data_IF_133644948186
#
_entry.id   IF_133644948186
#
_cell.length_a   1.000
_cell.length_b   1.000
_cell.length_c   1.000
_cell.angle_alpha   90.00
_cell.angle_beta   90.00
_cell.angle_gamma   90.00
#
_symmetry.space_group_name_H-M   'P 1'
#
loop_
_entity.id
_entity.type
_entity.pdbx_description
1 polymer ?
#
# COMPACT_ATOMS: atom_id res chain seq x y z
N UNK A 1 17.27 10.95 -28.18
CA UNK A 1 16.14 11.13 -27.30
C UNK A 1 16.08 11.49 -25.83
N UNK A 2 14.89 12.13 -25.96
CA UNK A 2 14.53 13.03 -24.84
C UNK A 2 14.08 12.19 -23.67
N UNK A 3 14.70 12.74 -22.55
CA UNK A 3 14.59 12.46 -21.13
C UNK A 3 13.16 12.31 -21.09
N UNK A 4 12.39 11.31 -20.47
CA UNK A 4 11.22 10.91 -20.15
C UNK A 4 10.24 10.93 -19.23
N UNK A 5 10.19 12.74 -19.01
CA UNK A 5 9.77 13.49 -17.37
C UNK A 5 8.38 12.59 -17.40
N UNK A 6 8.49 12.13 -16.11
CA UNK A 6 7.02 11.34 -15.63
C UNK A 6 5.90 12.33 -14.99
N UNK A 7 4.76 12.85 -15.99
CA UNK A 7 3.87 13.41 -15.64
C UNK A 7 3.17 13.58 -14.17
N UNK A 8 2.85 14.22 -13.04
CA UNK A 8 1.89 14.22 -11.91
C UNK A 8 0.09 14.20 -12.89
N UNK A 9 -0.56 13.37 -12.64
CA UNK A 9 -2.16 13.36 -12.52
C UNK A 9 -3.02 14.84 -12.13
N UNK A 10 -3.31 14.61 -13.73
CA UNK A 10 -4.39 16.11 -13.71
C UNK A 10 -6.01 16.28 -13.77
N UNK A 11 -6.68 17.09 -13.07
CA UNK A 11 -7.79 16.85 -13.81
C UNK A 11 -8.41 17.22 -15.10
N UNK A 12 -9.58 17.44 -15.87
CA UNK A 12 -9.76 17.89 -16.82
C UNK A 12 -9.53 19.49 -17.13
N UNK A 13 -8.95 20.43 -16.40
CA UNK A 13 -9.25 22.04 -16.27
C UNK A 13 -7.00 21.77 -16.71
N UNK A 14 -6.61 20.56 -16.26
CA UNK A 14 -4.56 20.75 -16.48
C UNK A 14 -4.74 21.17 -15.29
N UNK A 15 -5.02 20.90 -13.59
CA UNK A 15 -4.91 21.25 -12.68
C UNK A 15 -4.70 20.07 -11.74
N UNK A 16 -3.09 19.82 -11.30
CA UNK A 16 -2.86 18.76 -10.43
C UNK A 16 -3.54 18.32 -9.12
N UNK A 17 -3.94 17.34 -8.65
CA UNK A 17 -4.60 16.62 -7.83
C UNK A 17 -4.26 15.22 -7.32
N UNK A 18 -4.71 14.70 -6.21
CA UNK A 18 -4.51 13.30 -5.53
C UNK A 18 -5.90 12.82 -5.61
N UNK A 19 -6.02 11.63 -6.59
CA UNK A 19 -7.11 10.74 -7.08
C UNK A 19 -7.29 10.09 -5.59
N UNK A 20 -8.78 10.52 -4.92
CA UNK A 20 -9.24 9.73 -4.25
C UNK A 20 -8.81 8.11 -4.15
N UNK A 21 -8.94 7.64 -5.02
CA UNK A 21 -8.75 6.13 -5.81
C UNK A 21 -7.51 5.73 -5.03
N UNK A 22 -6.07 6.53 -5.43
CA UNK A 22 -4.94 6.92 -4.68
C UNK A 22 -4.90 6.92 -3.36
N UNK A 23 -5.51 7.35 -2.60
CA UNK A 23 -5.63 7.61 -1.03
C UNK A 23 -6.44 6.07 -0.47
N UNK A 24 -7.29 6.19 -1.15
CA UNK A 24 -7.98 4.79 -0.86
C UNK A 24 -7.40 3.36 -0.72
N UNK A 25 -6.24 3.37 -1.84
CA UNK A 25 -5.63 1.94 -2.00
C UNK A 25 -4.87 1.76 -1.00
N UNK A 26 -3.68 3.16 0.02
CA UNK A 26 -3.26 3.09 0.73
C UNK A 26 -3.83 3.26 2.19
N UNK A 27 -5.05 3.19 2.43
CA UNK A 27 -5.78 2.96 3.38
C UNK A 27 -6.37 1.44 3.36
N UNK A 28 -6.94 0.99 2.35
CA UNK A 28 -6.86 -0.63 1.65
C UNK A 28 -5.83 -1.48 2.39
N UNK A 29 -4.72 -1.00 2.00
CA UNK A 29 -4.03 -1.42 2.44
C UNK A 29 -3.46 -1.54 3.92
N UNK A 30 -3.62 -0.82 4.20
CA UNK A 30 -3.16 -0.69 5.80
C UNK A 30 -4.26 -1.14 6.72
N UNK A 31 -5.85 -1.36 5.72
CA UNK A 31 -6.82 -2.34 6.78
C UNK A 31 -6.60 -3.74 6.15
N UNK A 32 -6.05 -3.84 4.79
CA UNK A 32 -5.91 -5.77 5.14
C UNK A 32 -4.76 -6.22 6.27
N UNK A 33 -3.61 -5.32 6.03
CA UNK A 33 -2.69 -5.65 6.79
C UNK A 33 -2.89 -5.63 8.24
N UNK A 34 -3.50 -4.73 8.81
CA UNK A 34 -4.07 -4.70 10.46
C UNK A 34 -5.31 -6.12 10.46
N UNK A 35 -5.70 -6.59 10.12
CA UNK A 35 -7.04 -7.84 9.78
C UNK A 35 -5.96 -8.58 9.93
N UNK A 36 -5.06 -8.83 8.77
CA UNK A 36 -4.39 -10.26 9.07
C UNK A 36 -2.98 -10.22 10.20
N UNK A 37 -2.19 -8.74 10.60
CA UNK A 37 -1.78 -8.64 11.42
C UNK A 37 -2.25 -9.01 12.64
N UNK A 38 -3.86 -9.11 13.47
CA UNK A 38 -4.50 -9.26 14.44
C UNK A 38 -5.08 -10.96 14.28
N UNK A 39 -5.29 -11.25 12.57
CA UNK A 39 -6.09 -12.91 12.99
C UNK A 39 -4.87 -13.47 13.02
N UNK A 40 -3.09 -13.60 12.71
CA UNK A 40 -1.89 -14.20 12.51
C UNK A 40 -2.08 -14.32 14.38
N UNK A 41 -2.12 -12.83 15.51
CA UNK A 41 -1.79 -13.26 16.56
C UNK A 41 -2.87 -14.10 17.25
N UNK A 42 -4.52 -13.63 16.94
CA UNK A 42 -5.70 -14.17 17.52
C UNK A 42 -6.35 -15.46 17.77
N UNK A 43 -5.75 -15.89 16.15
CA UNK A 43 -5.96 -17.34 15.12
C UNK A 43 -4.85 -17.63 14.64
N UNK A 44 -3.70 -18.15 15.24
CA UNK A 44 -2.53 -18.72 13.98
C UNK A 44 -2.83 -19.41 13.78
N UNK A 45 -3.53 -20.65 14.30
CA UNK A 45 -4.08 -21.91 13.30
C UNK A 45 -4.63 -21.51 12.28
N UNK A 46 -6.08 -20.46 12.35
CA UNK A 46 -6.87 -20.39 11.00
C UNK A 46 -6.31 -19.67 10.00
N UNK A 47 -5.36 -18.71 10.60
CA UNK A 47 -3.87 -18.28 9.77
C UNK A 47 -3.23 -19.15 8.98
N UNK A 48 -2.78 -19.93 9.60
CA UNK A 48 -1.88 -21.02 8.38
C UNK A 48 -2.64 -21.66 7.88
N UNK A 49 -3.78 -22.08 8.34
CA UNK A 49 -4.55 -23.03 7.23
C UNK A 49 -5.49 -22.22 6.20
N UNK A 50 -5.82 -21.30 6.33
CA UNK A 50 -6.78 -20.73 5.65
C UNK A 50 -5.71 -19.59 4.58
N UNK A 51 -4.45 -18.54 5.08
CA UNK A 51 -3.68 -17.33 4.36
C UNK A 51 -2.89 -18.39 4.05
N UNK A 52 -1.61 -18.56 4.79
CA UNK A 52 -0.41 -19.43 4.13
C UNK A 52 -0.56 -20.72 3.31
N UNK A 53 -1.47 -21.15 3.54
CA UNK A 53 -1.59 -22.31 2.78
C UNK A 53 -2.20 -21.40 0.99
N UNK A 54 -2.72 -20.75 1.73
CA UNK A 54 -3.57 -20.17 0.38
C UNK A 54 -2.13 -19.74 -0.63
N UNK A 55 -0.98 -18.72 0.16
CA UNK A 55 -0.09 -17.83 -0.61
C UNK A 55 1.05 -19.15 -1.40
N UNK A 56 0.89 -20.40 -0.44
CA UNK A 56 1.86 -21.32 -1.00
C UNK A 56 1.25 -21.87 -2.13
N UNK A 57 -0.05 -21.86 -2.09
CA UNK A 57 -0.99 -22.78 -3.07
C UNK A 57 -0.87 -21.65 -4.34
N UNK A 58 -0.97 -20.57 -4.06
CA UNK A 58 -1.18 -19.58 -5.09
C UNK A 58 0.00 -20.06 -5.93
N UNK A 59 1.47 -19.59 -5.26
CA UNK A 59 2.90 -19.59 -5.50
C UNK A 59 3.40 -20.60 -6.20
N UNK A 60 2.79 -21.90 -5.98
CA UNK A 60 2.98 -22.98 -6.95
C UNK A 60 2.40 -23.25 -7.90
N UNK A 61 0.79 -22.82 -8.02
CA UNK A 61 0.26 -22.06 -9.53
C UNK A 61 1.00 -21.23 -10.54
N UNK A 62 1.69 -20.18 -9.73
CA UNK A 62 2.05 -19.02 -10.36
C UNK A 62 3.71 -19.66 -10.91
N UNK A 63 4.06 -20.65 -10.55
CA UNK A 63 5.36 -21.45 -11.08
C UNK A 63 4.88 -22.39 -12.21
N UNK A 64 3.60 -23.27 -11.76
CA UNK A 64 3.69 -24.40 -13.32
C UNK A 64 2.80 -23.57 -14.02
N UNK A 65 2.39 -22.44 -14.18
CA UNK A 65 1.74 -21.80 -15.21
C UNK A 65 2.17 -21.94 -16.15
N UNK A 66 3.69 -22.16 -16.35
CA UNK A 66 4.40 -21.66 -17.46
C UNK A 66 4.36 -20.11 -18.45
N UNK A 67 3.90 -19.23 -18.17
CA UNK A 67 3.45 -18.50 -19.68
C UNK A 67 2.80 -16.94 -18.66
N UNK A 68 3.27 -15.80 -19.13
CA UNK A 68 2.83 -14.58 -19.00
C UNK A 68 2.29 -13.38 -17.82
N UNK A 69 3.51 -12.91 -17.38
CA UNK A 69 3.83 -12.03 -17.22
C UNK A 69 2.24 -11.78 -16.21
N UNK A 70 1.62 -12.39 -15.37
CA UNK A 70 1.35 -11.11 -13.83
C UNK A 70 2.12 -10.44 -13.26
N UNK A 71 1.61 -9.18 -12.77
CA UNK A 71 2.82 -8.11 -12.46
C UNK A 71 2.62 -8.54 -10.61
N UNK A 72 3.55 -7.97 -9.39
CA UNK A 72 3.48 -8.36 -8.45
C UNK A 72 2.39 -7.77 -7.81
N UNK A 73 1.83 -6.88 -8.14
CA UNK A 73 0.28 -6.16 -8.20
C UNK A 73 -0.85 -7.10 -8.08
N UNK A 74 -0.77 -8.09 -8.98
CA UNK A 74 -1.81 -9.07 -9.47
C UNK A 74 -1.74 -10.14 -8.64
N UNK A 75 -0.73 -10.37 -7.89
CA UNK A 75 -0.08 -11.58 -6.88
C UNK A 75 -0.72 -10.85 -5.86
N UNK A 76 -0.97 -9.90 -5.32
CA UNK A 76 -1.06 -8.98 -3.31
C UNK A 76 -2.27 -8.72 -4.00
N UNK A 77 -3.06 -8.42 -5.32
CA UNK A 77 -4.45 -7.47 -5.55
C UNK A 77 -5.77 -8.54 -5.41
N UNK A 78 -5.24 -9.59 -5.93
CA UNK A 78 -6.01 -10.75 -5.52
C UNK A 78 -6.25 -10.86 -4.84
N UNK A 79 -5.59 -10.86 -3.49
CA UNK A 79 -5.64 -11.25 -1.91
C UNK A 79 -6.00 -10.36 -1.33
N UNK A 80 -6.00 -9.32 -1.49
CA UNK A 80 -6.36 -8.18 -1.03
C UNK A 80 -8.05 -8.46 -0.88
N UNK A 81 -8.48 -8.36 -2.87
CA UNK A 81 -9.79 -8.55 -3.12
C UNK A 81 -10.49 -9.79 -2.44
N UNK A 82 -9.64 -11.24 -2.34
CA UNK A 82 -10.43 -12.24 -2.02
C UNK A 82 -10.22 -11.64 0.05
N UNK A 83 -9.82 -11.49 0.46
CA UNK A 83 -9.57 -10.88 1.64
C UNK A 83 -11.07 -9.90 2.19
N UNK A 84 -11.27 -9.17 1.65
CA UNK A 84 -12.40 -7.90 1.21
C UNK A 84 -13.25 -8.48 1.14
N UNK A 85 -13.79 -9.94 0.36
CA UNK A 85 -15.08 -10.22 -0.30
C UNK A 85 -15.41 -11.50 0.74
N UNK A 86 -14.60 -11.61 1.66
CA UNK A 86 -15.26 -13.15 2.75
C UNK A 86 -16.10 -12.32 2.95
N UNK A 87 -16.77 -11.42 3.10
CA UNK A 87 -18.15 -10.77 2.97
C UNK A 87 -19.24 -11.13 2.28
N UNK A 88 -20.42 -11.79 3.03
CA UNK A 88 -21.64 -12.04 2.29
C UNK A 88 -22.51 -10.30 2.86
N UNK A 89 -23.18 -9.72 1.52
CA UNK A 89 -23.40 -8.48 1.95
C UNK A 89 -25.60 -9.45 1.73
N UNK A 90 -26.23 -8.80 3.10
CA UNK A 90 -27.51 -9.34 4.01
C UNK A 90 -28.21 -7.71 3.44
N UNK A 91 -29.29 -7.99 2.64
CA UNK A 91 -30.21 -7.28 2.12
C UNK A 91 -31.61 -7.71 2.20
N UNK A 92 -32.69 -7.17 2.85
CA UNK A 92 -34.04 -7.73 2.75
C UNK A 92 -34.01 -8.87 3.55
N UNK A 93 -32.88 -9.72 4.64
CA UNK A 93 -33.21 -10.62 5.09
C UNK A 93 -32.33 -11.59 4.66
N UNK A 94 -31.92 -11.86 2.88
CA UNK A 94 -31.59 -12.63 2.46
C UNK A 94 -30.05 -12.22 1.91
N UNK A 95 -28.98 -12.94 1.98
CA UNK A 95 -27.90 -13.21 0.87
C UNK A 95 -28.06 -12.45 -0.24
N UNK A 96 -27.48 -11.49 -1.03
CA UNK A 96 -27.03 -11.22 -2.16
C UNK A 96 -26.52 -12.38 -3.18
N UNK A 97 -27.13 -12.91 -3.73
CA UNK A 97 -26.40 -14.00 -4.56
C UNK A 97 -25.81 -13.36 -5.49
N UNK A 98 -24.48 -13.40 -5.45
CA UNK A 98 -23.26 -13.08 -6.09
C UNK A 98 -22.07 -13.69 -5.95
N UNK A 99 -21.96 -14.73 -6.36
CA UNK A 99 -20.93 -15.72 -6.28
C UNK A 99 -19.29 -15.06 -6.71
N UNK A 100 -19.74 -13.66 -7.11
CA UNK A 100 -18.54 -13.09 -7.56
C UNK A 100 -18.50 -11.51 -7.86
N UNK A 101 -19.53 -10.87 -7.02
CA UNK A 101 -19.61 -9.89 -7.21
C UNK A 101 -18.54 -8.72 -6.39
N UNK A 102 -18.62 -7.27 -7.22
CA UNK A 102 -18.46 -6.27 -6.49
C UNK A 102 -19.10 -5.92 -5.24
N UNK A 103 -19.99 -6.45 -5.26
CA UNK A 103 -21.01 -6.52 -4.12
C UNK A 103 -20.49 -6.69 -2.72
N UNK A 104 -19.81 -7.94 -2.70
CA UNK A 104 -19.17 -8.36 -1.45
C UNK A 104 -17.74 -7.53 -1.02
N UNK A 105 -17.34 -6.77 -1.56
CA UNK A 105 -16.14 -5.40 -0.90
C UNK A 105 -16.93 -4.85 -0.12
N UNK A 106 -16.86 -4.75 0.92
CA UNK A 106 -17.08 -4.53 2.45
C UNK A 106 -16.28 -2.67 2.44
N UNK A 107 -15.19 -2.29 1.47
CA UNK A 107 -14.61 -1.10 1.34
C UNK A 107 -15.71 -0.10 0.50
N UNK A 108 -16.97 -1.11 -0.03
CA UNK A 108 -17.90 0.34 -0.26
C UNK A 108 -18.49 0.74 0.30
N UNK A 109 -18.53 0.63 2.08
CA UNK A 109 -19.04 1.33 2.93
C UNK A 109 -17.96 2.57 3.05
N UNK A 110 -16.94 2.84 2.42
CA UNK A 110 -16.16 4.07 2.77
C UNK A 110 -15.70 4.40 1.06
N UNK A 111 -15.73 5.96 1.20
CA UNK A 111 -15.68 6.99 0.27
C UNK A 111 -14.62 7.47 0.29
N UNK A 112 -13.66 8.14 -0.72
CA UNK A 112 -12.89 9.24 -0.53
C UNK A 112 -13.07 9.63 -1.78
N UNK A 113 -13.25 11.29 -1.39
CA UNK A 113 -12.92 12.03 -2.87
C UNK A 113 -11.89 12.28 -3.12
N UNK A 114 -11.52 12.64 -4.48
CA UNK A 114 -9.87 13.25 -5.01
C UNK A 114 -10.15 14.40 -4.38
N UNK A 115 -9.00 14.94 -4.26
CA UNK A 115 -8.61 16.47 -3.06
C UNK A 115 -9.16 17.71 -4.11
N UNK A 116 -8.91 18.62 -3.50
CA UNK A 116 -8.66 19.79 -3.68
C UNK A 116 -7.65 19.71 -5.11
N UNK A 117 -7.82 20.90 -5.95
CA UNK A 117 -6.99 21.08 -6.83
C UNK A 117 -5.44 21.91 -6.59
N UNK A 118 -4.21 21.50 -7.22
CA UNK A 118 -3.34 22.77 -6.63
C UNK A 118 -2.98 23.11 -7.71
N UNK A 119 -2.53 24.16 -7.40
CA UNK A 119 -2.04 25.39 -8.63
C UNK A 119 -0.76 24.47 -10.09
N UNK A 120 -1.17 24.83 -10.95
CA UNK A 120 -0.14 24.40 -12.19
C UNK A 120 1.17 24.64 -11.93
N UNK A 121 1.44 25.47 -11.10
CA UNK A 121 3.14 26.11 -11.22
C UNK A 121 3.82 25.67 -10.01
N UNK A 122 2.36 24.90 -8.87
CA UNK A 122 2.86 24.73 -8.02
C UNK A 122 4.10 23.05 -7.64
N UNK A 123 3.52 22.35 -8.90
CA UNK A 123 4.46 21.31 -9.08
C UNK A 123 6.14 21.65 -9.19
N UNK A 124 6.70 20.54 -8.75
CA UNK A 124 8.32 20.69 -9.08
C UNK A 124 8.84 19.28 -9.99
N UNK A 125 9.92 19.94 -10.88
CA UNK A 125 10.59 18.71 -11.69
C UNK A 125 11.83 17.75 -10.49
N UNK A 126 11.92 16.86 -10.36
CA UNK A 126 12.64 16.38 -9.16
C UNK A 126 13.33 15.00 -9.86
N UNK A 127 14.90 15.28 -9.95
CA UNK A 127 15.50 13.96 -10.20
C UNK A 127 15.10 12.88 -9.32
N UNK A 128 14.91 11.77 -9.38
CA UNK A 128 14.73 10.14 -8.61
C UNK A 128 15.64 9.24 -9.25
N UNK A 129 16.62 9.70 -8.01
CA UNK A 129 17.86 8.48 -8.66
C UNK A 129 17.25 7.01 -7.79
N UNK A 130 17.79 6.05 -7.99
CA UNK A 130 17.47 4.61 -7.20
C UNK A 130 19.08 4.25 -6.67
N UNK A 131 18.52 3.58 -5.73
CA UNK A 131 19.88 3.12 -4.65
C UNK A 131 19.51 1.70 -4.69
N UNK A 132 20.81 0.83 -4.87
CA UNK A 132 20.89 -0.42 -4.57
C UNK A 132 22.36 -0.65 -3.58
N UNK A 133 22.39 -1.94 -2.93
CA UNK A 133 23.55 -2.58 -2.67
C UNK A 133 24.47 -0.98 -1.88
N UNK A 134 24.28 0.34 -1.39
CA UNK A 134 24.68 1.00 -1.42
C UNK A 134 25.42 2.24 -2.37
N UNK A 135 24.75 1.75 -3.86
CA UNK A 135 24.95 2.28 -4.97
C UNK A 135 24.49 3.32 -5.74
N UNK A 136 24.31 4.06 -6.13
CA UNK A 136 23.79 4.66 -7.26
C UNK A 136 23.96 3.44 -8.30
N UNK A 137 22.24 3.51 -9.04
CA UNK A 137 21.99 2.60 -10.38
C UNK A 137 22.41 3.21 -11.59
N UNK A 138 22.37 4.56 -11.24
CA UNK A 138 23.19 5.48 -12.11
C UNK A 138 21.67 5.29 -13.52
N UNK A 139 20.46 5.46 -13.28
CA UNK A 139 19.45 5.24 -14.03
C UNK A 139 18.57 6.64 -13.24
N UNK A 140 18.20 7.91 -14.64
CA UNK A 140 18.02 9.29 -14.47
C UNK A 140 16.13 9.13 -14.89
N UNK A 141 15.85 8.77 -13.55
CA UNK A 141 14.42 9.27 -13.86
C UNK A 141 13.93 10.82 -13.27
N UNK A 142 13.47 11.56 -14.03
CA UNK A 142 12.57 12.99 -13.41
C UNK A 142 11.13 12.77 -13.71
N UNK A 143 10.47 13.32 -12.56
CA UNK A 143 9.51 12.99 -12.43
C UNK A 143 8.90 14.56 -11.57
N UNK A 144 7.64 14.91 -12.08
CA UNK A 144 6.34 16.35 -11.58
C UNK A 144 6.21 15.47 -10.19
N UNK A 145 6.23 16.14 -8.98
CA UNK A 145 5.84 16.07 -7.43
C UNK A 145 5.63 17.16 -6.86
N UNK A 146 4.59 16.99 -5.76
CA UNK A 146 4.17 18.13 -5.00
C UNK A 146 5.41 18.14 -4.08
N UNK A 147 5.60 19.38 -3.63
CA UNK A 147 6.48 19.83 -3.08
C UNK A 147 5.89 19.51 -1.41
N UNK A 148 7.23 19.29 -0.44
CA UNK A 148 6.78 19.54 0.68
C UNK A 148 5.89 20.10 1.30
N UNK A 149 5.05 19.96 2.63
CA UNK A 149 4.02 21.17 3.29
C UNK A 149 2.85 21.52 2.70
N UNK A 150 3.06 20.97 1.15
CA UNK A 150 1.58 21.51 0.62
C UNK A 150 0.26 20.68 1.21
N UNK A 151 -0.88 21.77 1.60
CA UNK A 151 -1.78 20.96 2.15
C UNK A 151 -3.01 20.65 1.16
N UNK A 152 -3.45 19.26 1.27
CA UNK A 152 -4.47 19.13 0.73
C UNK A 152 -5.64 18.38 1.75
N UNK A 153 -7.07 18.66 0.64
CA UNK A 153 -8.28 18.47 1.53
C UNK A 153 -9.39 17.62 0.46
N UNK A 154 -9.39 16.86 1.27
CA UNK A 154 -10.09 15.70 0.99
C UNK A 154 -11.18 15.47 2.01
N UNK A 155 -12.50 14.28 1.70
CA UNK A 155 -13.24 14.16 2.35
C UNK A 155 -13.38 12.48 2.58
N UNK A 156 -13.99 12.19 3.52
CA UNK A 156 -14.14 10.89 3.94
C UNK A 156 -15.97 10.19 3.97
N UNK A 157 -16.17 9.36 3.52
CA UNK A 157 -17.87 9.42 3.74
C UNK A 157 -18.19 7.80 3.98
N UNK A 158 -19.18 7.47 4.86
CA UNK A 158 -19.12 6.03 5.60
C UNK A 158 -20.60 5.84 5.19
N UNK A 159 -20.81 4.60 4.53
CA UNK A 159 -22.25 3.92 4.72
C UNK A 159 -21.80 3.13 5.96
N UNK A 160 -22.31 3.67 6.90
CA UNK A 160 -22.95 2.83 7.97
C UNK A 160 -23.97 1.52 8.02
N UNK A 161 -24.75 2.05 7.46
CA UNK A 161 -26.05 1.33 6.76
C UNK A 161 -25.72 -0.01 6.14
N UNK A 162 -25.10 0.17 5.27
CA UNK A 162 -23.96 -1.05 4.47
C UNK A 162 -23.46 -1.36 5.08
N UNK A 163 -22.21 -0.79 6.01
CA UNK A 163 -21.58 -1.89 7.01
C UNK A 163 -22.00 -2.71 7.71
N UNK A 164 -23.00 -2.52 8.44
CA UNK A 164 -24.12 -3.04 9.57
C UNK A 164 -24.51 -3.96 8.54
N UNK A 165 -24.62 -4.22 7.04
CA UNK A 165 -25.32 -5.40 6.57
C UNK A 165 -24.34 -6.06 5.58
N UNK A 166 -22.89 -6.30 6.30
CA UNK A 166 -22.11 -6.78 6.20
C UNK A 166 -22.05 -8.39 6.99
N UNK A 167 -22.08 -9.36 6.54
CA UNK A 167 -21.91 -10.48 7.87
C UNK A 167 -20.36 -11.16 6.68
N UNK A 168 -19.78 -11.80 7.46
CA UNK A 168 -18.48 -12.49 7.46
C UNK A 168 -18.72 -13.93 6.99
N UNK A 169 -18.12 -14.91 6.36
CA UNK A 169 -18.52 -16.08 5.93
C UNK A 169 -17.58 -16.84 6.72
N UNK A 170 -16.94 -16.40 7.21
CA UNK A 170 -16.17 -17.07 8.19
C UNK A 170 -15.09 -16.49 8.86
N UNK A 171 -15.63 -17.03 10.23
CA UNK A 171 -15.14 -16.20 11.61
C UNK A 171 -13.55 -16.38 12.34
N UNK A 172 -12.50 -15.51 11.76
CA UNK A 172 -11.36 -16.35 12.44
C UNK A 172 -10.83 -15.91 14.32
N UNK A 173 -11.93 -15.32 14.62
CA UNK A 173 -11.69 -14.90 15.77
C UNK A 173 -13.20 -13.88 16.55
N UNK A 174 -13.44 -14.62 17.84
CA UNK A 174 -14.85 -14.09 18.56
C UNK A 174 -15.10 -12.30 18.28
N UNK A 175 -16.33 -11.96 18.15
CA UNK A 175 -16.27 -10.35 17.91
C UNK A 175 -15.07 -10.11 16.71
N UNK A 176 -15.08 -10.61 15.48
CA UNK A 176 -14.50 -10.50 14.21
C UNK A 176 -15.26 -9.51 13.45
N UNK A 177 -16.30 -9.06 13.57
CA UNK A 177 -17.31 -7.90 12.88
C UNK A 177 -16.81 -6.47 13.61
N UNK A 178 -16.86 -6.58 15.21
CA UNK A 178 -17.07 -5.77 15.69
C UNK A 178 -15.31 -5.20 16.18
N UNK A 179 -14.35 -6.29 15.81
CA UNK A 179 -13.15 -5.65 15.10
C UNK A 179 -12.93 -5.11 14.16
N UNK A 180 -13.92 -5.29 12.77
CA UNK A 180 -13.93 -4.91 11.33
C UNK A 180 -14.45 -3.57 11.79
N UNK A 181 -15.62 -3.01 12.29
CA UNK A 181 -16.23 -1.92 12.42
C UNK A 181 -15.43 -1.29 12.95
N UNK A 182 -14.08 -1.28 13.74
CA UNK A 182 -14.01 -0.48 14.47
C UNK A 182 -12.19 -0.04 13.69
N UNK A 183 -11.87 -0.48 12.84
CA UNK A 183 -11.39 0.00 12.11
C UNK A 183 -11.97 0.97 10.96
N UNK A 184 -13.09 0.74 11.01
CA UNK A 184 -14.11 1.91 9.87
C UNK A 184 -13.77 3.36 11.25
N UNK A 185 -13.90 3.05 12.20
CA UNK A 185 -14.14 4.25 13.07
C UNK A 185 -13.07 4.93 13.28
N UNK A 186 -11.97 4.39 13.26
CA UNK A 186 -10.75 5.37 13.42
C UNK A 186 -9.72 4.81 12.42
N UNK A 187 -9.90 4.91 10.58
CA UNK A 187 -8.63 4.92 9.69
C UNK A 187 -7.73 5.40 9.99
N UNK A 188 -7.69 6.56 10.83
CA UNK A 188 -6.25 7.24 11.22
C UNK A 188 -5.30 6.49 11.58
N UNK A 189 -5.67 6.12 13.29
CA UNK A 189 -4.95 5.05 13.51
C UNK A 189 -4.61 3.64 12.62
N UNK A 190 -5.64 2.75 11.80
CA UNK A 190 -5.11 1.75 11.10
C UNK A 190 -3.61 2.30 10.04
N UNK A 191 -4.22 3.46 9.60
CA UNK A 191 -2.84 4.23 8.77
C UNK A 191 -1.47 4.24 9.79
N UNK A 192 -1.73 5.15 10.66
CA UNK A 192 -0.57 4.93 11.75
C UNK A 192 -0.01 3.62 11.94
N UNK A 193 -0.54 2.89 12.52
CA UNK A 193 0.12 1.22 12.67
C UNK A 193 0.83 1.02 11.87
N UNK A 194 0.36 0.43 10.13
CA UNK A 194 0.96 0.21 9.37
C UNK A 194 2.27 1.12 9.29
N UNK A 195 2.01 2.43 8.69
CA UNK A 195 3.22 3.47 8.48
C UNK A 195 4.48 3.41 9.63
N UNK A 196 4.27 2.95 10.69
CA UNK A 196 5.02 2.52 11.91
C UNK A 196 5.92 1.95 11.73
N UNK A 197 5.13 0.27 11.22
CA UNK A 197 5.44 -0.96 11.24
C UNK A 197 6.80 -0.75 9.88
N UNK A 198 5.96 -0.15 8.53
CA UNK A 198 6.90 0.37 7.18
C UNK A 198 7.98 1.12 7.84
N UNK A 199 7.82 2.25 8.74
CA UNK A 199 9.00 2.72 8.81
C UNK A 199 10.38 2.11 9.86
N UNK A 200 9.53 1.48 10.38
CA UNK A 200 10.68 0.50 11.67
C UNK A 200 11.44 -0.50 10.96
N UNK A 201 10.96 -1.45 9.76
CA UNK A 201 11.67 -1.98 8.42
C UNK A 201 12.60 -1.27 7.73
N UNK A 202 11.93 -0.17 7.12
CA UNK A 202 12.76 0.93 6.84
C UNK A 202 13.96 1.13 7.16
N UNK A 203 14.01 1.38 8.90
CA UNK A 203 14.85 1.95 8.96
C UNK A 203 16.50 0.88 9.21
N UNK A 204 16.15 -0.54 9.65
CA UNK A 204 16.54 -1.50 9.84
C UNK A 204 17.52 -1.79 8.19
N UNK A 205 16.71 -1.79 7.43
CA UNK A 205 17.61 -1.83 6.15
C UNK A 205 18.07 -1.07 5.37
N UNK A 206 17.87 0.17 5.54
CA UNK A 206 18.07 1.25 4.68
C UNK A 206 19.71 1.74 4.54
N UNK A 207 20.51 1.29 6.06
CA UNK A 207 21.93 0.97 5.92
C UNK A 207 22.61 0.46 5.16
N UNK A 208 21.91 -0.27 4.85
CA UNK A 208 22.51 -1.31 3.31
C UNK A 208 22.07 -0.86 1.88
N UNK A 209 21.24 -0.29 1.79
CA UNK A 209 20.82 0.38 0.12
C UNK A 209 21.69 1.69 0.50
N UNK A 210 21.64 2.41 0.84
CA UNK A 210 22.26 3.69 0.71
C UNK A 210 23.63 3.72 1.27
N UNK A 211 24.45 4.84 0.68
CA UNK A 211 25.93 5.15 1.20
C UNK A 211 25.80 6.06 2.49
N UNK A 212 26.80 5.52 3.18
CA UNK A 212 27.20 6.05 4.60
C UNK A 212 26.78 7.96 4.16
N UNK A 213 26.36 7.95 5.41
CA UNK A 213 26.26 9.43 5.69
C UNK A 213 24.79 10.15 4.79
N UNK A 214 24.00 9.04 4.26
CA UNK A 214 23.00 9.55 3.53
C UNK A 214 21.43 8.88 4.44
N UNK A 215 21.16 9.74 4.66
CA UNK A 215 19.51 9.48 4.69
C UNK A 215 18.01 9.97 4.50
N UNK A 216 16.79 9.40 4.27
CA UNK A 216 15.95 9.45 3.40
C UNK A 216 14.85 9.92 4.24
N UNK A 217 14.79 9.54 5.41
CA UNK A 217 13.94 9.47 6.68
C UNK A 217 13.73 10.26 8.03
N UNK A 218 13.94 11.73 7.24
CA UNK A 218 14.28 12.69 8.53
C UNK A 218 12.83 13.25 8.05
N UNK A 219 11.88 13.62 9.00
CA UNK A 219 10.07 14.08 8.83
C UNK A 219 10.50 15.40 9.99
N UNK A 220 9.80 16.43 9.70
CA UNK A 220 9.60 17.18 10.71
C UNK A 220 8.18 16.57 10.85
N UNK A 221 7.51 16.34 10.47
CA UNK A 221 6.34 15.67 11.44
C UNK A 221 6.53 13.74 10.70
N UNK A 222 5.56 13.12 12.04
CA UNK A 222 5.78 11.90 11.56
C UNK A 222 4.91 11.61 10.67
N UNK A 223 4.69 11.09 9.09
CA UNK A 223 4.26 10.62 8.80
C UNK A 223 2.86 9.41 8.96
N UNK A 224 1.92 9.21 8.62
CA UNK A 224 1.17 8.25 9.03
C UNK A 224 0.50 7.43 7.66
N UNK A 225 0.54 7.98 6.35
CA UNK A 225 0.05 7.47 5.37
C UNK A 225 0.94 7.52 4.22
N UNK A 226 1.32 6.53 3.32
CA UNK A 226 2.31 6.70 2.08
C UNK A 226 1.34 6.43 0.79
N UNK A 227 1.66 7.13 -0.36
CA UNK A 227 0.69 7.03 -1.34
C UNK A 227 1.89 7.64 -2.54
N UNK A 228 1.08 6.75 -3.71
CA UNK A 228 1.72 7.07 -4.65
C UNK A 228 3.31 6.57 -5.33
N UNK A 229 4.03 6.89 -5.96
CA UNK A 229 5.19 6.38 -6.67
C UNK A 229 6.39 5.70 -5.39
N UNK A 230 6.66 6.47 -4.53
CA UNK A 230 7.86 6.08 -3.64
C UNK A 230 8.29 5.46 -2.53
N UNK A 231 6.82 4.63 -2.13
CA UNK A 231 6.85 3.66 -0.77
C UNK A 231 7.17 2.19 -1.27
N UNK A 232 7.65 2.29 -2.63
CA UNK A 232 8.30 1.04 -2.69
C UNK A 232 7.18 -0.29 -2.86
N UNK A 233 7.58 -1.52 -2.77
CA UNK A 233 6.65 -2.61 -2.85
C UNK A 233 6.17 -2.93 -1.67
N UNK A 234 7.09 -3.01 -0.03
CA UNK A 234 6.12 -3.38 1.35
C UNK A 234 5.10 -1.54 1.64
N UNK A 235 5.09 -0.75 1.57
CA UNK A 235 4.30 0.21 1.82
C UNK A 235 2.74 -0.21 0.54
N UNK A 236 2.17 -1.14 -0.19
CA UNK A 236 1.86 -1.10 -1.58
C UNK A 236 1.09 -2.85 -1.08
N UNK A 237 1.62 -3.44 -0.31
CA UNK A 237 1.52 -4.80 0.16
C UNK A 237 1.47 -5.38 1.20
N UNK A 238 0.77 -6.40 1.54
CA UNK A 238 1.08 -6.99 2.81
C UNK A 238 2.08 -7.68 3.40
N UNK A 239 3.36 -7.29 2.14
CA UNK A 239 4.68 -8.43 2.42
C UNK A 239 5.16 -8.34 3.50
N UNK A 240 4.88 -7.15 4.39
CA UNK A 240 5.90 -6.82 5.53
C UNK A 240 5.33 -8.20 6.63
N UNK A 241 4.47 -8.76 6.37
CA UNK A 241 3.84 -9.29 7.27
C UNK A 241 4.74 -11.47 7.31
N UNK A 242 4.99 -11.47 6.32
CA UNK A 242 5.23 -12.25 5.69
C UNK A 242 6.50 -12.68 5.48
N UNK A 243 7.31 -14.06 6.00
CA UNK A 243 8.80 -14.31 6.54
C UNK A 243 9.49 -13.92 4.94
N UNK A 244 10.76 -13.79 5.43
CA UNK A 244 11.43 -13.31 3.97
C UNK A 244 11.72 -14.54 2.98
N UNK A 245 11.55 -15.63 3.12
CA UNK A 245 11.49 -16.78 2.59
C UNK A 245 10.56 -16.44 1.20
N UNK A 246 9.23 -16.35 2.00
CA UNK A 246 7.88 -16.29 1.21
C UNK A 246 8.33 -14.81 0.45
N UNK A 247 8.43 -13.84 1.09
CA UNK A 247 8.61 -12.38 0.52
C UNK A 247 9.75 -12.07 -0.53
N UNK A 248 11.08 -13.36 -0.68
CA UNK A 248 12.15 -13.45 -1.47
C UNK A 248 11.16 -14.18 -2.80
N UNK A 249 10.65 -14.94 -2.71
CA UNK A 249 10.40 -16.41 -3.40
C UNK A 249 8.46 -15.37 -4.52
N UNK A 250 8.17 -14.78 -4.02
CA UNK A 250 7.16 -13.78 -4.47
C UNK A 250 7.85 -12.59 -5.39
N UNK A 251 8.94 -11.67 -4.83
CA UNK A 251 9.71 -11.22 -5.64
C UNK A 251 10.69 -11.32 -6.90
N UNK A 252 11.31 -12.70 -6.98
CA UNK A 252 11.53 -13.26 -7.61
C UNK A 252 10.63 -13.65 -8.88
N UNK A 253 9.77 -14.69 -8.31
CA UNK A 253 8.55 -15.03 -9.71
C UNK A 253 8.21 -13.31 -10.56
N UNK A 254 8.04 -12.37 -10.01
CA UNK A 254 7.78 -10.83 -10.04
C UNK A 254 8.29 -10.39 -11.65
N UNK A 255 9.93 -10.79 -10.61
CA UNK A 255 10.94 -9.71 -11.79
C UNK A 255 11.72 -10.83 -12.26
N UNK A 256 11.01 -12.05 -12.89
CA UNK A 256 11.31 -13.13 -13.72
C UNK A 256 13.18 -13.38 -13.40
N UNK A 257 13.08 -13.89 -11.99
CA UNK A 257 14.07 -14.48 -11.31
C UNK A 257 15.33 -13.58 -11.53
N UNK A 258 15.09 -12.40 -11.08
CA UNK A 258 15.98 -11.62 -10.92
C UNK A 258 16.65 -11.92 -9.64
N UNK A 259 17.23 -12.52 -8.92
CA UNK A 259 18.43 -12.92 -7.99
C UNK A 259 17.85 -11.38 -6.98
N UNK A 260 16.72 -11.29 -6.17
CA UNK A 260 16.99 -10.41 -5.57
C UNK A 260 17.50 -10.99 -3.93
N UNK A 261 18.20 -10.13 -3.64
CA UNK A 261 18.88 -10.84 -2.03
C UNK A 261 18.60 -10.39 -1.05
N UNK A 262 18.25 -10.84 0.19
CA UNK A 262 17.92 -10.28 1.34
C UNK A 262 19.01 -8.99 1.94
N UNK A 263 18.53 -8.00 2.28
CA UNK A 263 17.10 -7.77 2.78
C UNK A 263 16.36 -7.43 1.50
N UNK A 264 14.75 -7.40 1.97
CA UNK A 264 13.53 -6.95 1.21
C UNK A 264 13.47 -6.03 1.71
N UNK A 265 13.15 -4.38 1.39
CA UNK A 265 13.57 -3.95 -0.17
C UNK A 265 15.08 -4.13 -0.46
N UNK A 266 15.93 -4.32 -1.48
CA UNK A 266 16.56 -4.72 -2.09
C UNK A 266 17.04 -3.19 -2.67
N UNK A 267 16.56 -2.16 -2.90
CA UNK A 267 16.53 -0.86 -3.38
C UNK A 267 15.30 0.25 -3.23
N UNK A 268 16.26 1.20 -3.18
CA UNK A 268 14.96 2.60 -2.69
C UNK A 268 15.45 3.50 -3.51
N UNK A 269 14.17 4.46 -3.90
CA UNK A 269 14.23 5.73 -4.65
C UNK A 269 14.15 6.67 -3.71
N UNK A 270 15.04 7.44 -4.21
CA UNK A 270 15.10 8.86 -3.12
C UNK A 270 15.40 10.30 -4.38
N UNK A 271 14.94 11.24 -3.86
CA UNK A 271 15.32 12.54 -4.46
C UNK A 271 16.11 13.11 -3.90
N UNK A 272 17.03 13.87 -4.83
CA UNK A 272 18.18 14.52 -4.78
C UNK A 272 18.28 15.68 -4.15
N UNK A 273 18.15 16.19 -3.62
CA UNK A 273 17.93 18.03 -2.65
C UNK A 273 19.48 18.55 -2.76
N UNK A 274 20.62 18.16 -2.13
CA UNK A 274 21.47 18.63 -2.11
C UNK A 274 22.78 17.14 -2.20
N UNK A 275 24.26 17.38 -2.37
CA UNK A 275 25.61 16.44 -2.20
C UNK A 275 25.15 15.37 -1.17
N UNK A 276 24.52 15.90 0.09
CA UNK A 276 24.34 14.68 1.11
C UNK A 276 22.80 14.49 2.12
N UNK A 277 22.06 15.61 1.01
CA UNK A 277 20.56 15.49 1.42
C UNK A 277 19.56 14.95 0.51
N UNK A 278 19.24 13.71 1.32
CA UNK A 278 18.07 13.13 0.62
C UNK A 278 16.50 12.87 0.79
N UNK A 279 15.82 12.94 0.02
CA UNK A 279 14.23 13.08 0.66
C UNK A 279 13.40 11.48 -0.11
N UNK A 280 12.70 11.06 1.01
CA UNK A 280 11.83 9.91 0.30
C UNK A 280 10.64 10.33 -0.41
N UNK A 281 9.74 9.99 -0.71
CA UNK A 281 8.64 10.35 -2.18
C UNK A 281 7.41 9.72 -1.45
N UNK A 282 6.53 10.56 -1.26
CA UNK A 282 5.06 10.17 -0.77
C UNK A 282 4.67 9.24 0.53
N UNK A 283 5.66 9.77 0.87
CA UNK A 283 5.38 10.07 2.55
C UNK A 283 4.35 11.11 3.07
N UNK A 284 3.33 11.01 3.41
CA UNK A 284 2.23 11.92 4.38
C UNK A 284 1.99 11.86 5.55
N UNK A 285 1.64 13.09 6.51
CA UNK A 285 0.85 12.89 7.69
C UNK A 285 -1.20 13.38 6.80
N UNK A 286 -1.63 12.67 7.16
CA UNK A 286 -3.21 12.86 7.30
C UNK A 286 -3.97 12.90 8.94
N UNK A 287 -4.73 14.07 8.55
CA UNK A 287 -5.48 14.26 10.01
C UNK A 287 -6.92 14.52 9.55
N UNK A 288 -7.87 14.92 10.25
CA UNK A 288 -9.15 15.44 10.60
C UNK A 288 -8.82 16.58 10.85
N UNK A 289 -9.34 17.87 10.00
CA UNK A 289 -9.50 18.68 9.96
C UNK A 289 -10.85 19.21 11.11
N UNK A 290 -10.51 19.74 12.50
CA UNK A 290 -11.24 20.53 13.26
C UNK A 290 -12.47 21.52 13.21
#
# INVERSE_FOLDING_TARGET
MGERIRTFVRDAYYRPYIPGSSIKGAIRTAFVYKILKEIKVKSPQWYNDKIDREIRSSLENFRNKGERRKKLRDFFGWFEDKLLRIFELILGGEAVNSRQSPHRDIFRCFRVSDTNSIDKDALQLREIKIFSRKRDVGIKIYAEVIPEKLELEFSVTYDWGLLNSFRPTDEPFENYMDFIKGLFEDPIKVTVEFTNDILGHEKEVLGRILPAGMSTLEFEEKPNLIIGYGGGYLSKTIGLLLDETIRSEILNLATRNINRTSPIPSSRKAIHMTDNAMTSIGWCKWEEVM
#
